data_IF_903178385623
#
_entry.id   IF_903178385623
#
_cell.length_a   1.000
_cell.length_b   1.000
_cell.length_c   1.000
_cell.angle_alpha   90.00
_cell.angle_beta   90.00
_cell.angle_gamma   90.00
#
_symmetry.space_group_name_H-M   'P 1'
#
loop_
_entity.id
_entity.type
_entity.pdbx_description
1 polymer ?
#
# COMPACT_ATOMS: atom_id res chain seq x y z
N UNK A 1 10.36 -20.13 10.54
CA UNK A 1 9.09 -20.45 9.96
C UNK A 1 8.63 -19.85 10.48
N UNK A 2 8.38 -19.58 10.30
CA UNK A 2 7.26 -19.42 11.11
C UNK A 2 6.73 -20.37 10.91
N UNK A 3 6.22 -20.85 10.83
CA UNK A 3 5.21 -22.02 11.20
C UNK A 3 5.00 -22.19 12.01
N UNK A 4 5.34 -21.70 12.21
CA UNK A 4 4.39 -21.93 13.58
C UNK A 4 3.72 -21.53 13.60
N UNK A 5 3.30 -20.81 13.55
CA UNK A 5 2.83 -20.30 14.15
C UNK A 5 1.64 -19.99 13.27
N UNK A 6 2.01 -20.78 13.24
CA UNK A 6 0.91 -20.96 12.37
C UNK A 6 -0.03 -20.45 12.63
N UNK A 7 0.04 -20.39 13.38
CA UNK A 7 -0.59 -20.53 13.05
C UNK A 7 -1.50 -21.52 12.70
N UNK A 8 -0.87 -20.98 12.33
CA UNK A 8 -1.23 -21.61 11.47
C UNK A 8 -2.01 -20.93 10.69
N UNK A 9 -2.68 -19.68 11.07
CA UNK A 9 -3.09 -19.08 9.60
C UNK A 9 -2.07 -18.53 8.89
N UNK A 10 -0.89 -18.50 9.14
CA UNK A 10 0.09 -17.94 8.06
C UNK A 10 0.23 -18.96 7.28
N UNK A 11 0.04 -19.98 7.39
CA UNK A 11 0.55 -21.00 6.14
C UNK A 11 -1.07 -21.22 5.52
N UNK A 12 -1.94 -21.07 6.20
CA UNK A 12 -3.34 -20.85 5.17
C UNK A 12 -3.02 -19.99 4.15
N UNK A 13 -2.36 -18.76 4.66
CA UNK A 13 -2.80 -17.41 3.36
C UNK A 13 -0.96 -17.40 2.84
N UNK A 14 -0.21 -18.60 2.95
CA UNK A 14 1.01 -18.41 2.21
C UNK A 14 0.60 -18.23 0.62
N UNK A 15 0.69 -17.35 -0.51
CA UNK A 15 1.27 -17.42 -1.40
C UNK A 15 2.06 -17.44 -2.09
N UNK A 16 2.66 -18.87 -3.26
CA UNK A 16 4.20 -18.42 -3.76
C UNK A 16 4.22 -17.61 -4.79
N UNK A 17 2.71 -17.03 -5.82
CA UNK A 17 2.74 -15.88 -6.38
C UNK A 17 3.30 -14.45 -5.69
N UNK A 18 2.84 -14.41 -4.51
CA UNK A 18 3.06 -13.42 -3.67
C UNK A 18 4.99 -13.41 -3.44
N UNK A 19 5.24 -14.60 -2.82
CA UNK A 19 6.74 -14.43 -2.60
C UNK A 19 7.54 -14.58 -4.33
N UNK A 20 7.08 -14.85 -5.20
CA UNK A 20 7.60 -14.65 -6.47
C UNK A 20 7.88 -13.59 -7.38
N UNK A 21 6.69 -12.80 -6.53
CA UNK A 21 6.78 -11.26 -6.74
C UNK A 21 8.18 -10.47 -5.86
N UNK A 22 8.27 -10.71 -4.87
CA UNK A 22 9.03 -10.20 -3.86
C UNK A 22 10.31 -10.25 -4.00
N UNK A 23 10.19 -11.89 -4.71
CA UNK A 23 12.08 -11.98 -4.67
C UNK A 23 12.52 -11.31 -6.67
N UNK A 24 11.26 -10.82 -7.07
CA UNK A 24 11.83 -10.27 -8.49
C UNK A 24 12.57 -8.96 -7.82
N UNK A 25 11.42 -8.33 -7.20
CA UNK A 25 11.68 -6.47 -6.22
C UNK A 25 13.00 -6.74 -5.83
N UNK A 26 13.43 -7.40 -4.96
CA UNK A 26 14.54 -8.14 -3.87
C UNK A 26 15.95 -7.92 -5.01
N UNK A 27 15.80 -9.11 -6.05
CA UNK A 27 16.67 -9.42 -6.30
C UNK A 27 17.03 -8.22 -7.32
N UNK A 28 16.13 -7.42 -7.92
CA UNK A 28 16.47 -6.04 -8.79
C UNK A 28 16.87 -4.91 -8.06
N UNK A 29 17.27 -5.44 -6.42
CA UNK A 29 17.76 -4.17 -5.49
C UNK A 29 16.82 -3.43 -4.71
N UNK A 30 15.67 -3.75 -4.71
CA UNK A 30 14.54 -3.22 -3.75
C UNK A 30 14.92 -3.63 -1.96
N UNK A 31 15.04 -2.34 -1.65
CA UNK A 31 14.94 -2.48 -0.02
C UNK A 31 13.72 -2.29 0.78
N UNK A 32 13.38 -3.60 1.54
CA UNK A 32 12.48 -3.63 2.16
C UNK A 32 12.05 -2.61 3.21
N UNK A 33 10.78 -2.03 2.97
CA UNK A 33 10.50 -0.86 4.12
C UNK A 33 9.22 -1.19 5.30
N UNK A 34 9.12 -2.46 4.85
CA UNK A 34 7.82 -2.67 5.80
C UNK A 34 7.00 -3.86 5.29
N UNK A 35 6.03 -4.66 6.46
CA UNK A 35 5.23 -5.58 6.03
C UNK A 35 4.01 -5.24 6.80
N UNK A 36 3.00 -5.77 6.08
CA UNK A 36 1.79 -5.87 6.98
C UNK A 36 0.88 -7.09 6.89
N UNK A 37 -0.72 -7.36 6.89
CA UNK A 37 -1.49 -8.25 7.29
C UNK A 37 -1.39 -8.35 5.65
N UNK A 38 -1.68 -7.55 4.75
CA UNK A 38 -1.50 -8.13 2.97
C UNK A 38 -0.63 -8.09 2.41
N UNK A 39 0.60 -7.37 2.73
CA UNK A 39 1.52 -7.02 1.86
C UNK A 39 3.00 -6.59 2.48
N UNK A 40 3.95 -6.41 1.37
CA UNK A 40 5.10 -5.70 1.59
C UNK A 40 5.44 -4.53 0.48
N UNK A 41 5.78 -3.43 1.19
CA UNK A 41 6.75 -2.65 0.66
C UNK A 41 8.29 -2.34 0.49
N UNK A 42 8.50 -2.28 -0.36
CA UNK A 42 9.80 -2.16 -1.04
C UNK A 42 10.48 -0.85 -1.80
N UNK A 43 11.24 -0.08 -1.28
CA UNK A 43 12.16 0.39 -2.22
C UNK A 43 13.05 0.48 -3.24
N UNK A 44 12.53 0.73 -4.52
CA UNK A 44 13.66 0.35 -5.53
C UNK A 44 13.52 1.82 -6.52
N UNK A 45 14.25 2.07 -7.09
CA UNK A 45 14.70 3.05 -7.74
C UNK A 45 14.35 4.30 -7.65
N UNK A 46 13.38 4.98 -6.69
CA UNK A 46 13.44 6.15 -6.26
C UNK A 46 11.50 5.92 -5.59
N UNK A 47 11.16 4.80 -6.05
CA UNK A 47 9.63 4.12 -5.62
C UNK A 47 9.66 3.77 -4.84
N UNK A 48 8.51 3.65 -4.26
CA UNK A 48 7.85 2.31 -3.12
C UNK A 48 6.97 1.65 -4.14
N UNK A 49 7.41 0.10 -4.54
CA UNK A 49 6.35 -1.14 -4.71
C UNK A 49 6.25 -1.57 -3.69
N UNK A 50 5.00 -1.56 -3.83
CA UNK A 50 3.99 -2.59 -2.62
C UNK A 50 3.59 -3.67 -3.63
N UNK A 51 3.57 -4.91 -3.02
CA UNK A 51 3.14 -6.11 -3.32
C UNK A 51 1.96 -6.51 -2.17
N UNK A 52 0.79 -6.41 -3.04
CA UNK A 52 -0.23 -6.14 -2.07
C UNK A 52 -1.53 -7.62 -2.45
N UNK A 53 -1.85 -8.38 -1.44
CA UNK A 53 -3.31 -9.01 -1.80
C UNK A 53 -4.47 -8.33 -1.26
N UNK A 54 -4.60 -7.03 -1.10
CA UNK A 54 -5.81 -6.58 -0.71
C UNK A 54 -6.32 -5.87 -1.85
N UNK A 55 -7.73 -6.93 -2.36
CA UNK A 55 -8.32 -6.28 -3.41
C UNK A 55 -9.02 -4.82 -3.51
N UNK A 56 -9.03 -4.70 -2.22
CA UNK A 56 -9.79 -2.83 -2.16
C UNK A 56 -8.52 -2.31 -2.05
N UNK A 57 -7.39 -2.18 -1.82
CA UNK A 57 -6.57 -1.73 -1.77
C UNK A 57 -5.77 -1.30 -3.54
N UNK A 58 -5.78 -2.12 -4.19
CA UNK A 58 -5.64 -2.33 -5.78
C UNK A 58 -7.29 -1.51 -6.57
N UNK A 59 -8.03 -1.24 -6.07
CA UNK A 59 -8.86 -1.23 -6.22
C UNK A 59 -8.96 0.48 -6.32
N UNK A 60 -8.42 0.89 -5.00
CA UNK A 60 -8.38 2.15 -4.98
C UNK A 60 -7.33 3.13 -5.57
N UNK A 61 -6.44 1.90 -5.90
CA UNK A 61 -4.66 2.42 -6.24
C UNK A 61 -5.20 2.59 -8.50
N UNK A 62 -6.04 1.55 -8.66
CA UNK A 62 -6.72 2.24 -10.05
C UNK A 62 -6.76 3.62 -10.50
N UNK A 63 -8.06 3.31 -9.37
CA UNK A 63 -8.83 4.90 -9.66
C UNK A 63 -7.60 5.85 -9.49
N UNK A 64 -6.83 5.97 -8.67
CA UNK A 64 -6.07 7.20 -8.13
C UNK A 64 -4.82 7.31 -8.83
N UNK A 65 -5.15 5.93 -9.93
CA UNK A 65 -3.62 6.09 -10.56
C UNK A 65 -3.51 7.44 -11.24
N UNK A 66 -2.20 7.58 -11.79
CA UNK A 66 -2.18 8.92 -12.55
C UNK A 66 -2.65 10.29 -11.87
N UNK A 67 -3.22 10.39 -11.16
CA UNK A 67 -3.79 11.08 -10.20
C UNK A 67 -2.79 12.41 -9.57
N UNK A 68 -3.10 13.25 -9.22
CA UNK A 68 -2.84 14.71 -8.39
C UNK A 68 -3.63 14.76 -7.57
N UNK A 69 -3.33 14.53 -6.46
CA UNK A 69 -4.68 14.52 -5.07
C UNK A 69 -3.37 15.52 -3.98
N UNK A 70 -4.35 15.72 -3.35
CA UNK A 70 -4.10 16.52 -1.77
C UNK A 70 -3.71 15.42 -1.06
N UNK A 71 -4.14 14.69 -0.79
CA UNK A 71 -4.08 14.19 0.52
C UNK A 71 -4.06 12.27 0.31
N UNK A 72 -3.67 11.86 -0.86
CA UNK A 72 -3.41 10.42 -1.17
C UNK A 72 -1.98 10.16 -1.50
N UNK A 73 -1.08 9.37 -1.49
CA UNK A 73 0.08 9.04 -2.16
C UNK A 73 0.04 9.12 -4.20
N UNK A 74 0.92 9.86 -4.48
CA UNK A 74 0.82 9.48 -6.12
C UNK A 74 0.83 8.21 -6.32
N UNK A 75 -0.30 7.53 -7.12
CA UNK A 75 0.04 6.35 -7.87
C UNK A 75 0.90 5.94 -9.37
N UNK A 76 1.83 5.78 -9.28
CA UNK A 76 2.19 5.94 -10.69
C UNK A 76 1.77 5.04 -11.28
N UNK A 77 1.94 3.88 -11.38
CA UNK A 77 1.52 2.50 -11.72
C UNK A 77 0.79 1.53 -10.89
N UNK A 78 -0.07 0.57 -11.57
CA UNK A 78 -0.57 -0.69 -10.97
C UNK A 78 -0.80 -1.92 -11.83
N UNK A 79 0.21 -3.09 -11.36
CA UNK A 79 0.21 -4.05 -12.23
C UNK A 79 -0.99 -5.14 -11.11
N UNK A 80 -2.02 -5.85 -12.03
CA UNK A 80 -2.35 -6.73 -11.62
C UNK A 80 -2.11 -8.16 -12.21
N UNK A 81 -1.82 -9.33 -11.12
CA UNK A 81 -0.82 -10.36 -11.48
C UNK A 81 -1.87 -11.00 -10.94
N UNK A 82 -2.66 -11.11 -10.33
CA UNK A 82 -3.92 -11.82 -10.41
C UNK A 82 -5.37 -11.71 -9.95
N UNK A 83 -6.58 -11.90 -9.43
CA UNK A 83 -7.69 -10.68 -8.99
C UNK A 83 -7.25 -10.42 -7.78
N UNK A 84 -6.38 -11.41 -6.66
CA UNK A 84 -5.96 -11.07 -5.10
C UNK A 84 -4.60 -11.06 -5.44
N UNK A 85 -3.92 -10.05 -6.35
CA UNK A 85 -2.14 -10.05 -6.18
C UNK A 85 -2.10 -8.98 -7.20
N UNK A 86 -1.53 -8.01 -6.24
CA UNK A 86 -0.84 -6.54 -7.78
C UNK A 86 0.22 -6.21 -6.70
N UNK A 87 1.17 -4.87 -7.49
CA UNK A 87 2.08 -4.40 -7.14
C UNK A 87 1.67 -2.72 -7.85
N UNK A 88 1.82 -1.53 -6.37
CA UNK A 88 1.50 -0.60 -6.51
C UNK A 88 2.75 -0.37 -6.24
N UNK A 89 2.97 0.89 -7.67
CA UNK A 89 3.95 1.72 -7.66
C UNK A 89 3.81 2.86 -7.59
N UNK A 90 4.05 3.61 -6.19
CA UNK A 90 3.53 4.69 -5.35
C UNK A 90 4.84 5.98 -5.12
N UNK A 91 4.82 7.16 -4.86
CA UNK A 91 5.80 7.67 -4.68
C UNK A 91 6.06 7.48 -3.16
N UNK A 92 7.29 7.89 -2.92
CA UNK A 92 8.58 7.96 -1.40
C UNK A 92 7.23 8.79 -0.45
N UNK A 93 7.24 8.07 0.77
CA UNK A 93 7.02 9.15 2.01
C UNK A 93 7.32 8.80 3.41
N UNK A 94 7.45 9.94 3.80
CA UNK A 94 7.57 9.70 5.43
C UNK A 94 6.80 8.82 6.68
N UNK A 95 7.54 8.59 7.84
CA UNK A 95 6.55 8.09 8.46
C UNK A 95 5.86 9.18 9.16
N UNK A 96 4.51 9.07 9.55
CA UNK A 96 3.85 9.90 9.68
C UNK A 96 3.74 9.55 11.90
N UNK A 97 3.90 10.98 12.50
CA UNK A 97 3.86 10.47 13.49
C UNK A 97 2.88 11.74 14.59
N UNK A 98 2.26 11.38 15.61
CA UNK A 98 1.50 12.42 16.25
C UNK A 98 0.11 11.97 16.21
N UNK A 99 -0.83 13.06 15.98
CA UNK A 99 -2.56 12.37 16.41
C UNK A 99 -3.20 13.14 14.98
N UNK A 100 -3.79 12.23 14.74
CA UNK A 100 -4.74 12.52 13.34
C UNK A 100 -5.52 13.50 13.59
N UNK A 101 -5.39 14.75 13.05
CA UNK A 101 -6.43 16.55 13.20
C UNK A 101 -7.51 15.66 12.58
N UNK A 102 -8.95 16.01 13.50
CA UNK A 102 -10.34 15.74 12.42
C UNK A 102 -10.46 16.49 10.86
N UNK A 103 -9.76 17.93 10.66
CA UNK A 103 -10.30 18.35 9.56
C UNK A 103 -9.31 17.77 8.47
N UNK A 104 -8.03 17.04 9.09
CA UNK A 104 -7.47 16.38 8.18
C UNK A 104 -8.00 14.80 7.38
N UNK A 105 -8.65 14.26 8.70
CA UNK A 105 -9.73 13.40 8.12
C UNK A 105 -10.84 13.65 7.20
N UNK A 106 -11.29 14.92 7.64
CA UNK A 106 -12.35 15.13 6.65
C UNK A 106 -12.11 15.72 5.46
N UNK A 107 -11.17 16.36 5.06
CA UNK A 107 -10.48 16.37 4.27
C UNK A 107 -10.56 15.01 3.21
N UNK A 108 -9.73 13.87 3.87
CA UNK A 108 -9.38 12.79 3.10
C UNK A 108 -10.61 12.18 2.54
N UNK A 109 -11.59 12.00 3.58
CA UNK A 109 -12.76 11.46 3.31
C UNK A 109 -13.67 12.25 1.86
N UNK A 110 -13.58 13.76 2.15
CA UNK A 110 -14.23 14.11 0.73
C UNK A 110 -13.23 14.00 -0.46
N UNK A 111 -12.23 14.27 -0.21
CA UNK A 111 -11.17 13.74 -1.57
C UNK A 111 -11.70 12.37 -2.19
N UNK A 112 -12.03 11.43 -1.18
CA UNK A 112 -12.39 10.18 -1.79
C UNK A 112 -13.26 10.36 -2.35
N UNK A 113 -14.39 10.42 -1.90
CA UNK A 113 -15.49 10.85 -2.87
C UNK A 113 -15.41 11.34 -3.73
N UNK A 114 -15.01 12.06 -4.14
CA UNK A 114 -14.54 12.93 -5.47
C UNK A 114 -14.16 12.36 -6.00
N UNK A 115 -13.47 11.06 -5.94
CA UNK A 115 -12.79 9.99 -6.66
C UNK A 115 -13.72 9.27 -6.91
N UNK A 116 -14.68 8.71 -6.15
CA UNK A 116 -15.42 7.25 -6.25
C UNK A 116 -15.03 6.57 -5.58
N UNK A 117 -14.27 6.99 -4.40
CA UNK A 117 -14.30 5.93 -3.47
C UNK A 117 -14.71 6.42 -1.96
N UNK A 118 -15.40 4.83 -1.83
CA UNK A 118 -15.64 5.01 -0.39
C UNK A 118 -14.97 5.36 0.70
N UNK A 119 -15.15 6.23 1.49
CA UNK A 119 -14.48 6.37 2.69
C UNK A 119 -15.04 5.35 3.78
N UNK A 120 -15.80 4.86 4.31
CA UNK A 120 -15.31 4.02 5.08
C UNK A 120 -14.75 2.35 4.49
N UNK A 121 -14.29 2.46 3.24
CA UNK A 121 -13.21 1.45 2.80
C UNK A 121 -11.91 1.95 3.42
N UNK A 122 -11.37 3.11 3.96
CA UNK A 122 -10.15 3.67 4.01
C UNK A 122 -10.17 3.43 5.40
N UNK A 123 -8.84 2.96 5.45
CA UNK A 123 -8.07 2.52 7.04
C UNK A 123 -7.31 3.82 7.87
N UNK A 124 -7.92 4.38 8.21
CA UNK A 124 -7.14 5.89 8.56
C UNK A 124 -6.84 5.75 9.95
N UNK A 125 -5.46 5.25 10.04
CA UNK A 125 -4.63 4.78 11.59
C UNK A 125 -3.28 5.11 11.50
N UNK A 126 -2.85 5.90 12.30
CA UNK A 126 -1.46 6.15 12.33
C UNK A 126 -0.25 5.26 11.28
N UNK A 127 -0.36 3.86 11.38
CA UNK A 127 0.54 3.42 10.47
C UNK A 127 -0.11 3.38 8.95
N UNK A 128 -0.85 3.92 8.55
CA UNK A 128 -1.23 4.06 7.35
C UNK A 128 -1.43 5.06 6.36
N UNK A 129 -0.34 6.42 7.65
CA UNK A 129 -0.69 7.97 7.16
C UNK A 129 0.62 7.63 6.99
N UNK A 130 1.20 8.95 5.49
CA UNK A 130 2.52 8.84 5.60
C UNK A 130 2.56 10.96 5.43
N UNK A 131 3.70 10.71 5.21
CA UNK A 131 3.88 12.83 4.98
C UNK A 131 4.54 12.93 4.34
N UNK A 132 4.09 13.83 3.45
CA UNK A 132 5.40 14.22 2.59
C UNK A 132 7.27 14.77 3.17
N UNK A 133 8.11 14.24 3.05
CA UNK A 133 8.79 14.83 3.38
C UNK A 133 9.71 16.01 3.07
N UNK A 134 9.50 16.21 1.67
CA UNK A 134 9.85 17.10 0.63
C UNK A 134 9.85 18.27 1.26
N UNK A 135 9.53 19.47 1.54
CA UNK A 135 9.45 20.73 2.32
C UNK A 135 9.39 21.35 2.01
#
# INVERSE_FOLDING_TARGET
>A
MRLSHVILGEILYYDPEFEKEVDKIVDLGGKHLGSGDYGSAYLLNGRVYKVTTDEIELEHAEILKGKKTNNFARIYEVEVINPKLGIIQMEVLGEFRGEIPDEWVENVNREAEQHGIDPDELDIRPSNIMVNQKK
#
